data_IF_033694047150
#
_entry.id   IF_033694047150
#
_cell.length_a   1.000
_cell.length_b   1.000
_cell.length_c   1.000
_cell.angle_alpha   90.00
_cell.angle_beta   90.00
_cell.angle_gamma   90.00
#
_symmetry.space_group_name_H-M   'P 1'
#
loop_
_entity.id
_entity.type
_entity.pdbx_description
1 polymer ?
#
# COMPACT_ATOMS: atom_id res chain seq x y z
N UNK A 1 -4.28 -9.34 9.57
CA UNK A 1 -2.96 -8.67 10.47
C UNK A 1 -2.19 -9.63 11.09
N UNK A 2 -1.64 -9.65 11.91
CA UNK A 2 -0.64 -10.13 13.03
C UNK A 2 -0.43 -11.28 12.35
N UNK A 3 0.20 -11.49 11.56
CA UNK A 3 1.24 -12.64 10.70
C UNK A 3 2.50 -12.41 10.52
N UNK A 4 3.18 -13.36 10.57
CA UNK A 4 4.95 -13.14 10.52
C UNK A 4 4.93 -13.87 8.98
N UNK A 5 6.16 -13.82 8.31
CA UNK A 5 6.26 -14.51 7.19
C UNK A 5 8.04 -14.30 6.92
N UNK A 6 8.46 -15.45 6.27
CA UNK A 6 10.01 -15.10 6.22
C UNK A 6 10.45 -15.40 4.80
N UNK A 7 11.46 -14.68 4.47
CA UNK A 7 12.11 -15.13 2.98
C UNK A 7 13.53 -14.96 2.84
N UNK A 8 13.86 -16.02 2.69
CA UNK A 8 15.79 -15.66 2.79
C UNK A 8 15.78 -16.17 1.03
N UNK A 9 17.13 -15.63 0.55
CA UNK A 9 17.22 -15.35 -0.72
C UNK A 9 19.00 -15.44 -1.08
N UNK A 10 19.36 -16.28 -1.62
CA UNK A 10 20.87 -16.50 -1.63
C UNK A 10 21.43 -15.98 -3.23
N UNK A 11 22.32 -14.95 -3.71
CA UNK A 11 23.01 -14.92 -4.93
C UNK A 11 24.36 -15.71 -4.69
N UNK A 12 24.36 -15.67 -5.69
CA UNK A 12 25.94 -15.94 -6.50
C UNK A 12 26.67 -14.86 -6.85
N UNK A 13 27.87 -14.55 -6.73
CA UNK A 13 28.54 -13.34 -6.83
C UNK A 13 29.16 -13.65 -7.98
N UNK A 14 29.89 -12.64 -8.87
CA UNK A 14 30.83 -12.99 -10.05
C UNK A 14 32.58 -12.92 -8.98
N UNK A 15 33.68 -13.65 -9.25
CA UNK A 15 34.87 -13.67 -8.63
C UNK A 15 35.63 -12.05 -9.07
N UNK A 16 35.52 -11.40 -10.00
CA UNK A 16 35.73 -9.75 -10.44
C UNK A 16 34.64 -9.14 -9.94
N UNK A 17 35.47 -8.10 -9.38
CA UNK A 17 34.21 -6.64 -9.14
C UNK A 17 34.03 -5.99 -10.49
N UNK A 18 32.82 -4.97 -10.05
CA UNK A 18 32.62 -4.70 -10.95
C UNK A 18 33.56 -2.94 -10.75
N UNK A 19 33.48 -2.25 -11.54
CA UNK A 19 33.85 -0.85 -11.64
C UNK A 19 33.40 0.23 -10.70
N UNK A 20 31.94 0.02 -11.41
CA UNK A 20 30.74 0.63 -10.76
C UNK A 20 30.03 0.41 -9.33
N UNK A 21 29.93 1.16 -8.72
CA UNK A 21 29.45 1.46 -7.62
C UNK A 21 27.81 1.28 -7.58
N UNK A 22 27.31 0.21 -7.42
CA UNK A 22 25.73 0.01 -7.75
C UNK A 22 25.05 0.82 -6.06
N UNK A 23 24.51 1.66 -6.45
CA UNK A 23 23.61 2.02 -5.70
C UNK A 23 22.74 1.09 -4.56
N UNK A 24 22.83 1.30 -3.55
CA UNK A 24 21.16 0.53 -2.90
C UNK A 24 20.41 1.14 -2.92
N UNK A 25 19.08 1.04 -3.30
CA UNK A 25 17.56 1.55 -3.70
C UNK A 25 17.62 0.67 -2.56
N UNK A 26 16.52 1.81 -1.83
CA UNK A 26 15.42 1.37 -0.58
C UNK A 26 14.35 0.16 -1.42
N UNK A 27 14.14 -0.80 0.06
CA UNK A 27 13.02 -1.96 -0.61
C UNK A 27 11.73 -0.99 -0.58
N UNK A 28 10.92 -1.11 -1.63
CA UNK A 28 9.41 -0.58 -1.75
C UNK A 28 8.78 -2.04 -1.31
N UNK A 29 7.59 -1.51 -0.43
CA UNK A 29 6.58 -2.74 -0.17
C UNK A 29 5.21 -1.90 -0.98
N UNK A 30 4.18 -3.26 -1.64
CA UNK A 30 3.16 -2.44 -2.31
C UNK A 30 2.09 -3.44 -1.21
N UNK A 31 1.30 -2.95 -0.63
CA UNK A 31 -0.07 -4.02 -0.17
C UNK A 31 -1.43 -3.00 -0.41
N UNK A 32 -2.23 -3.80 0.10
CA UNK A 32 -3.85 -3.82 -0.17
C UNK A 32 -4.43 -3.82 1.43
N UNK A 33 -5.12 -3.24 1.79
CA UNK A 33 -5.88 -3.74 3.20
C UNK A 33 -7.54 -3.36 2.91
N UNK A 34 -8.54 -4.32 1.72
CA UNK A 34 -9.96 -4.11 2.05
C UNK A 34 -10.77 -3.64 3.36
N UNK A 35 -11.62 -2.66 3.09
CA UNK A 35 -12.54 -2.41 4.50
C UNK A 35 -11.55 -2.12 5.55
N UNK A 36 -10.64 -0.77 5.63
CA UNK A 36 -9.80 -0.96 6.64
C UNK A 36 -9.68 0.63 6.22
N UNK A 37 -9.28 1.56 7.55
CA UNK A 37 -9.10 2.70 7.33
C UNK A 37 -7.38 3.24 8.64
N UNK A 38 -6.19 3.40 7.86
CA UNK A 38 -5.69 3.68 9.08
C UNK A 38 -5.63 5.17 9.97
N UNK A 39 -6.78 5.80 9.14
CA UNK A 39 -6.75 7.40 9.43
C UNK A 39 -7.73 7.71 10.35
N UNK A 40 -9.03 6.47 10.85
CA UNK A 40 -10.19 6.28 11.16
C UNK A 40 -11.05 7.29 10.40
N UNK A 41 -11.11 7.98 9.66
CA UNK A 41 -11.84 8.24 8.85
C UNK A 41 -12.88 7.60 8.57
N UNK A 42 -14.18 7.98 8.84
CA UNK A 42 -15.61 7.62 8.25
C UNK A 42 -16.71 8.42 8.04
N UNK A 43 -17.16 7.94 6.78
CA UNK A 43 -18.49 9.05 6.00
C UNK A 43 -19.37 8.39 6.52
N UNK A 44 -20.24 9.53 7.47
CA UNK A 44 -21.33 9.18 8.26
C UNK A 44 -22.88 9.33 7.01
N UNK A 45 -22.70 10.52 6.48
CA UNK A 45 -23.85 10.91 5.36
C UNK A 45 -23.20 11.34 4.01
N UNK A 46 -24.01 10.62 3.47
CA UNK A 46 -24.05 11.41 1.81
C UNK A 46 -25.49 12.16 1.06
N UNK A 47 -25.96 13.00 1.54
CA UNK A 47 -26.80 14.04 1.01
C UNK A 47 -27.08 13.48 -0.37
N UNK A 48 -27.77 13.46 -0.79
CA UNK A 48 -28.10 13.99 -2.34
C UNK A 48 -29.91 14.83 -2.46
N UNK A 49 -29.72 15.74 -2.95
CA UNK A 49 -30.70 16.89 -3.43
C UNK A 49 -31.11 16.56 -4.77
N UNK A 50 -32.06 16.15 -5.00
CA UNK A 50 -32.68 16.13 -6.81
C UNK A 50 -34.06 16.49 -6.73
N UNK A 51 -34.22 17.55 -7.68
CA UNK A 51 -35.79 18.13 -7.92
C UNK A 51 -37.12 17.00 -8.55
N UNK A 52 -35.99 15.56 -9.24
CA UNK A 52 -37.09 14.55 -9.49
C UNK A 52 -37.98 13.63 -8.57
N UNK A 53 -37.38 13.68 -7.48
CA UNK A 53 -37.09 12.56 -5.97
C UNK A 53 -36.92 11.00 -6.33
N UNK A 54 -35.79 11.11 -7.44
CA UNK A 54 -35.00 9.77 -7.50
C UNK A 54 -34.59 9.09 -5.98
N UNK A 55 -34.74 7.68 -5.71
CA UNK A 55 -34.21 7.49 -4.78
C UNK A 55 -32.86 6.48 -4.84
N UNK A 56 -31.79 7.41 -4.45
CA UNK A 56 -29.93 7.10 -4.96
C UNK A 56 -29.85 5.90 -3.63
N UNK A 57 -29.35 4.98 -4.46
CA UNK A 57 -28.45 4.20 -2.79
C UNK A 57 -26.94 4.10 -2.83
N UNK A 58 -26.52 5.25 -2.23
CA UNK A 58 -25.54 5.15 -1.65
C UNK A 58 -24.10 4.46 -1.19
N UNK A 59 -23.24 4.21 -1.88
CA UNK A 59 -22.04 2.75 -1.27
C UNK A 59 -21.12 3.77 -0.50
N UNK A 60 -20.46 3.24 0.26
CA UNK A 60 -19.21 3.27 0.39
C UNK A 60 -18.23 2.14 0.20
N UNK A 61 -16.41 2.22 0.00
CA UNK A 61 -16.02 1.08 0.34
C UNK A 61 -14.62 1.90 0.64
N UNK A 62 -13.83 1.23 1.70
CA UNK A 62 -12.77 2.45 2.21
C UNK A 62 -11.23 0.73 1.77
N UNK A 63 -10.38 1.46 1.37
CA UNK A 63 -9.06 0.87 0.62
C UNK A 63 -7.84 1.39 1.48
N UNK A 64 -7.27 0.82 2.06
CA UNK A 64 -5.68 1.40 2.57
C UNK A 64 -4.65 0.70 1.61
N UNK A 65 -4.19 1.61 0.94
CA UNK A 65 -2.90 0.83 0.42
C UNK A 65 -1.22 1.45 0.42
N UNK A 66 -0.43 1.06 0.37
CA UNK A 66 0.96 1.62 0.62
C UNK A 66 1.12 2.67 -0.32
N UNK A 67 1.31 3.83 0.39
CA UNK A 67 1.95 5.37 -0.42
C UNK A 67 3.25 4.91 -0.90
N UNK A 68 4.52 5.91 -0.28
CA UNK A 68 5.34 5.68 -0.55
C UNK A 68 6.34 5.48 0.39
N UNK A 69 5.76 3.90 0.42
CA UNK A 69 6.45 3.13 2.03
C UNK A 69 7.86 2.52 1.19
N UNK A 70 8.70 3.16 1.76
CA UNK A 70 10.57 2.46 1.59
C UNK A 70 11.08 2.06 3.12
N UNK A 71 11.81 1.08 3.17
CA UNK A 71 12.53 0.79 3.70
C UNK A 71 13.96 0.63 2.96
N UNK A 72 15.33 1.57 4.34
CA UNK A 72 16.50 1.50 4.01
C UNK A 72 17.18 0.55 4.60
N UNK A 73 18.21 -0.09 3.78
CA UNK A 73 19.22 -0.80 4.06
C UNK A 73 20.27 -0.32 4.60
N UNK A 74 21.06 -0.66 5.54
CA UNK A 74 22.49 -0.28 5.65
C UNK A 74 23.75 -1.01 4.81
#
# INVERSE_FOLDING_TARGET
>A
GGKEFLMRAHFQLPSVQSEDQEAKPPIQVKFEIPYFTTSGIQVRYLKIIEKSGYQALPWVRYITQNGDYQIRTQ
#
